data_IF_598062669997
#
_entry.id   IF_598062669997
#
_cell.length_a   1.000
_cell.length_b   1.000
_cell.length_c   1.000
_cell.angle_alpha   90.00
_cell.angle_beta   90.00
_cell.angle_gamma   90.00
#
_symmetry.space_group_name_H-M   'P 1'
#
loop_
_entity.id
_entity.type
_entity.pdbx_description
1 polymer ?
#
# COMPACT_ATOMS: atom_id res chain seq x y z
N UNK A 1 -7.45 11.44 -29.58
CA UNK A 1 -7.18 12.25 -28.44
C UNK A 1 -8.52 13.02 -27.46
N UNK A 2 -8.65 12.18 -26.37
CA UNK A 2 -9.83 12.30 -25.62
C UNK A 2 -10.04 14.00 -25.58
N UNK A 3 -11.06 14.96 -25.35
CA UNK A 3 -10.39 16.16 -24.34
C UNK A 3 -9.93 15.65 -22.78
N UNK A 4 -9.58 16.68 -22.57
CA UNK A 4 -9.19 16.67 -20.99
C UNK A 4 -9.46 16.93 -20.58
N UNK A 5 -10.37 16.28 -19.28
CA UNK A 5 -11.42 17.06 -18.46
C UNK A 5 -11.55 18.31 -17.40
N UNK A 6 -11.71 19.32 -16.77
CA UNK A 6 -11.57 20.41 -16.02
C UNK A 6 -11.07 19.40 -14.92
N UNK A 7 -11.75 18.28 -14.31
CA UNK A 7 -11.03 17.77 -13.38
C UNK A 7 -9.94 17.05 -12.90
N UNK A 8 -9.41 16.66 -14.74
CA UNK A 8 -8.08 16.27 -15.07
C UNK A 8 -6.72 17.15 -15.05
N UNK A 9 -7.05 18.54 -15.70
CA UNK A 9 -6.24 19.61 -16.11
C UNK A 9 -5.96 20.42 -14.71
N UNK A 10 -7.26 20.12 -13.00
CA UNK A 10 -7.09 20.25 -12.13
C UNK A 10 -6.54 19.63 -11.11
N UNK A 11 -6.08 18.43 -10.95
CA UNK A 11 -5.82 17.42 -10.78
C UNK A 11 -4.18 17.52 -11.10
N UNK A 12 -3.59 17.97 -12.25
CA UNK A 12 -2.59 18.07 -13.01
C UNK A 12 -2.08 19.42 -12.48
N UNK A 13 -2.58 20.53 -11.68
CA UNK A 13 -2.24 21.63 -11.14
C UNK A 13 -1.98 21.05 -10.00
N UNK A 14 -2.80 21.05 -8.91
CA UNK A 14 -2.05 20.59 -7.84
C UNK A 14 -1.05 20.14 -7.77
N UNK A 15 -0.66 18.62 -8.89
CA UNK A 15 0.64 17.94 -8.66
C UNK A 15 1.07 18.52 -9.52
N UNK A 16 1.10 19.53 -9.99
CA UNK A 16 2.52 20.50 -10.52
C UNK A 16 2.94 21.60 -9.15
N UNK A 17 1.72 22.23 -8.45
CA UNK A 17 2.56 22.41 -7.71
C UNK A 17 3.23 22.30 -6.47
N UNK A 18 3.32 20.83 -6.40
CA UNK A 18 3.67 19.64 -5.63
C UNK A 18 5.37 18.95 -6.19
N UNK A 19 4.90 19.30 -7.07
CA UNK A 19 6.60 18.45 -8.12
C UNK A 19 7.99 19.40 -8.01
N UNK A 20 8.29 20.64 -7.72
CA UNK A 20 9.40 20.67 -7.63
C UNK A 20 9.89 20.67 -6.37
N UNK A 21 9.25 20.66 -5.15
CA UNK A 21 9.60 20.05 -4.22
C UNK A 21 10.06 18.83 -3.89
N UNK A 22 8.97 18.06 -4.54
CA UNK A 22 9.36 17.03 -4.75
C UNK A 22 10.47 16.37 -5.61
N UNK A 23 10.97 16.91 -6.36
CA UNK A 23 11.98 16.64 -7.10
C UNK A 23 13.15 17.13 -6.32
N UNK A 24 13.20 18.28 -6.08
CA UNK A 24 14.35 19.01 -5.25
C UNK A 24 14.70 17.84 -3.65
N UNK A 25 14.05 17.03 -3.50
CA UNK A 25 14.21 16.15 -2.38
C UNK A 25 14.13 14.62 -3.03
N UNK A 26 14.83 14.89 -4.44
CA UNK A 26 15.12 13.19 -4.76
C UNK A 26 14.23 12.61 -5.48
N UNK A 27 12.62 12.68 -5.73
CA UNK A 27 12.05 12.12 -6.90
C UNK A 27 11.92 12.16 -7.76
N UNK A 28 11.46 11.16 -8.39
CA UNK A 28 11.64 11.91 -10.45
C UNK A 28 10.32 11.30 -10.03
N UNK A 29 9.32 12.07 -11.42
CA UNK A 29 7.94 12.30 -11.77
C UNK A 29 7.10 11.45 -12.69
N UNK A 30 6.13 10.87 -12.83
CA UNK A 30 5.63 10.62 -14.38
C UNK A 30 3.44 11.03 -13.79
N UNK A 31 3.38 11.06 -14.28
CA UNK A 31 1.97 11.41 -14.22
C UNK A 31 1.72 12.08 -12.97
N UNK A 32 1.10 11.79 -11.95
CA UNK A 32 0.38 11.42 -10.91
C UNK A 32 1.31 11.33 -9.97
N UNK A 33 2.21 10.30 -10.47
CA UNK A 33 3.27 9.39 -9.43
C UNK A 33 4.59 9.93 -9.42
N UNK A 34 5.10 9.81 -8.27
CA UNK A 34 6.23 9.99 -7.76
C UNK A 34 7.29 8.81 -7.44
N UNK A 35 8.19 8.56 -7.87
CA UNK A 35 9.25 7.86 -6.66
C UNK A 35 10.57 8.19 -6.51
N UNK A 36 10.76 7.62 -5.19
CA UNK A 36 12.52 8.06 -4.87
C UNK A 36 12.96 6.58 -4.47
N UNK A 37 14.27 6.23 -5.61
CA UNK A 37 14.68 5.26 -4.83
C UNK A 37 16.05 5.53 -4.41
N UNK A 38 16.42 4.74 -3.33
CA UNK A 38 16.73 4.31 -2.49
C UNK A 38 18.28 3.65 -2.57
N UNK A 39 19.46 3.53 -1.64
CA UNK A 39 20.30 3.22 -2.22
C UNK A 39 20.71 1.78 -1.82
N UNK A 40 19.42 0.90 -0.62
CA UNK A 40 19.09 0.18 -0.28
C UNK A 40 18.51 -0.95 -1.55
N UNK A 41 18.19 -0.32 -2.12
CA UNK A 41 17.26 -0.87 -3.66
C UNK A 41 15.85 -0.58 -3.15
N UNK A 42 15.14 0.32 -2.36
CA UNK A 42 13.71 0.22 -2.10
C UNK A 42 13.36 1.47 -2.80
N UNK A 43 12.28 1.49 -3.47
CA UNK A 43 11.60 2.47 -3.76
C UNK A 43 10.37 2.97 -3.11
N UNK A 44 10.35 4.42 -2.81
CA UNK A 44 9.71 5.00 -1.87
C UNK A 44 8.49 5.66 -2.99
N UNK A 45 7.40 5.81 -2.83
CA UNK A 45 6.38 6.18 -3.73
C UNK A 45 5.82 6.88 -3.60
N UNK A 46 5.15 8.11 -4.05
CA UNK A 46 3.84 9.33 -3.58
C UNK A 46 2.99 9.45 -4.42
N UNK A 47 1.65 8.61 -4.52
CA UNK A 47 0.47 9.15 -5.71
C UNK A 47 0.13 9.96 -5.12
N UNK A 48 -0.95 10.85 -6.39
CA UNK A 48 -2.15 11.84 -6.35
C UNK A 48 -3.11 10.84 -6.71
N UNK A 49 -3.94 10.47 -5.92
CA UNK A 49 -5.19 9.24 -6.82
C UNK A 49 -6.34 10.55 -7.14
N UNK A 50 -6.68 10.88 -8.10
CA UNK A 50 -7.96 11.24 -8.09
C UNK A 50 -9.31 10.19 -8.77
N UNK A 51 -10.49 10.98 -7.50
CA UNK A 51 -11.33 9.61 -7.81
C UNK A 51 -11.66 9.72 -9.28
N UNK A 52 -12.83 7.82 -9.76
CA UNK A 52 -12.77 8.03 -11.01
C UNK A 52 -13.78 8.22 -11.57
N UNK A 53 -14.33 8.62 -12.60
CA UNK A 53 -15.43 8.98 -12.82
C UNK A 53 -16.40 8.11 -12.86
N UNK A 54 -17.83 8.29 -11.98
CA UNK A 54 -18.39 7.33 -11.13
C UNK A 54 -19.44 6.95 -12.48
N UNK A 55 -20.04 5.47 -12.94
CA UNK A 55 -20.76 4.85 -14.46
C UNK A 55 -22.16 5.74 -13.66
N UNK A 56 -23.21 6.01 -14.89
CA UNK A 56 -24.57 6.76 -14.81
C UNK A 56 -25.04 5.64 -13.90
N UNK A 57 -25.06 4.21 -13.93
CA UNK A 57 -25.96 3.63 -12.64
C UNK A 57 -25.23 3.54 -10.55
N UNK A 58 -24.27 4.68 -10.99
CA UNK A 58 -24.43 4.72 -9.22
C UNK A 58 -24.80 5.31 -8.53
N UNK A 59 -25.51 3.99 -8.16
CA UNK A 59 -26.50 4.98 -6.88
C UNK A 59 -25.82 5.12 -5.38
N UNK A 60 -25.85 6.59 -4.43
CA UNK A 60 -24.67 6.66 -3.63
C UNK A 60 -25.47 6.21 -2.35
N UNK A 61 -24.73 5.58 -1.46
CA UNK A 61 -25.20 5.15 0.04
C UNK A 61 -24.44 5.69 0.85
N UNK A 62 -25.03 6.85 1.44
CA UNK A 62 -24.42 7.41 2.60
C UNK A 62 -23.43 6.81 3.25
N UNK A 63 -22.06 6.93 3.48
CA UNK A 63 -21.36 5.95 4.53
C UNK A 63 -20.74 4.54 4.04
N UNK A 64 -21.33 4.60 3.47
CA UNK A 64 -21.24 2.86 2.46
C UNK A 64 -20.67 3.37 0.93
N UNK A 65 -20.83 4.00 -0.04
CA UNK A 65 -20.97 4.18 -1.28
C UNK A 65 -20.95 5.54 -1.32
N UNK A 66 -19.88 6.22 -1.01
CA UNK A 66 -20.18 7.68 -1.29
C UNK A 66 -20.00 8.06 -2.88
N UNK A 67 -20.77 9.33 -3.38
CA UNK A 67 -19.72 9.82 -4.69
C UNK A 67 -18.69 10.59 -4.47
N UNK A 68 -17.43 10.52 -5.37
CA UNK A 68 -16.17 10.98 -5.05
C UNK A 68 -15.61 11.73 -6.37
N UNK A 69 -15.86 11.37 -7.62
CA UNK A 69 -15.59 12.65 -7.94
C UNK A 69 -15.65 13.90 -8.46
N UNK A 70 -14.49 14.24 -8.65
CA UNK A 70 -14.07 15.49 -8.27
C UNK A 70 -13.25 15.87 -6.86
N UNK A 71 -12.76 15.39 -6.86
CA UNK A 71 -11.49 14.33 -5.18
C UNK A 71 -10.45 13.87 -5.65
N UNK A 72 -9.83 14.18 -4.94
CA UNK A 72 -8.50 13.26 -4.79
C UNK A 72 -8.03 13.02 -3.50
N UNK A 73 -7.37 12.45 -3.39
CA UNK A 73 -6.32 12.05 -2.33
C UNK A 73 -5.07 11.88 -2.03
N UNK A 74 -3.63 11.53 -1.10
CA UNK A 74 -2.46 11.13 -1.49
C UNK A 74 -2.78 9.52 -1.00
N UNK A 75 -1.81 9.05 -1.88
CA UNK A 75 -1.13 7.15 -1.22
C UNK A 75 0.17 7.63 -1.19
N UNK A 76 0.49 6.54 -0.35
CA UNK A 76 1.95 6.28 0.30
C UNK A 76 2.41 4.64 -0.11
N UNK A 77 3.97 4.50 -0.25
CA UNK A 77 4.02 3.35 -0.49
C UNK A 77 5.72 3.08 -0.53
N UNK A 78 5.92 1.76 -0.29
CA UNK A 78 7.36 1.22 -0.04
C UNK A 78 7.27 0.22 -1.13
N UNK A 79 8.22 0.24 -1.97
CA UNK A 79 8.57 -1.06 -2.36
C UNK A 79 10.14 -1.66 -2.50
N UNK A 80 9.56 -3.04 -2.18
CA UNK A 80 10.70 -3.85 -1.37
C UNK A 80 11.01 -5.41 -2.25
N UNK A 81 11.64 -4.98 -3.35
CA UNK A 81 12.42 -6.15 -4.03
C UNK A 81 12.12 -7.15 -3.61
N UNK A 82 12.79 -7.48 -2.45
CA UNK A 82 12.47 -8.66 -1.64
C UNK A 82 11.35 -9.72 -1.37
N UNK A 83 10.35 -8.61 -0.94
CA UNK A 83 8.62 -9.00 -1.27
C UNK A 83 8.00 -9.31 -2.11
N UNK A 84 8.69 -10.39 -3.42
CA UNK A 84 8.09 -10.33 -4.76
C UNK A 84 7.13 -11.83 -4.55
N UNK A 85 6.61 -12.10 -3.45
CA UNK A 85 5.26 -13.17 -3.49
C UNK A 85 4.44 -13.47 -4.50
N UNK A 86 3.59 -11.86 -4.63
CA UNK A 86 2.23 -11.46 -5.53
C UNK A 86 3.05 -11.26 -6.75
N UNK A 87 4.53 -10.53 -6.97
CA UNK A 87 4.54 -9.77 -8.49
C UNK A 87 5.72 -9.18 -8.12
N UNK A 88 6.04 -9.38 -9.57
CA UNK A 88 7.69 -8.53 -9.67
C UNK A 88 7.41 -7.25 -11.07
N UNK A 89 7.16 -6.23 -10.64
CA UNK A 89 6.92 -4.51 -11.83
C UNK A 89 7.24 -5.21 -13.04
N UNK A 90 6.84 -5.25 -13.91
CA UNK A 90 7.25 -5.40 -15.66
C UNK A 90 7.97 -3.79 -16.57
N UNK A 91 8.16 -2.64 -15.10
CA UNK A 91 8.74 -1.91 -15.61
C UNK A 91 9.66 -1.23 -14.56
N UNK A 92 10.56 -0.45 -14.87
CA UNK A 92 11.29 0.25 -14.05
C UNK A 92 10.48 1.13 -13.18
N UNK A 93 9.50 1.86 -13.50
CA UNK A 93 8.73 2.81 -13.10
C UNK A 93 7.65 1.86 -12.19
N UNK A 94 7.81 1.90 -10.60
CA UNK A 94 6.89 1.37 -9.58
C UNK A 94 6.26 2.38 -9.70
N UNK A 95 4.73 1.26 -9.82
CA UNK A 95 3.24 2.09 -9.37
C UNK A 95 3.33 1.60 -7.44
N UNK A 96 1.88 2.86 -7.45
CA UNK A 96 1.56 1.83 -5.78
C UNK A 96 0.88 0.89 -5.73
N UNK A 97 0.54 0.28 -5.99
CA UNK A 97 -0.21 -1.33 -6.48
C UNK A 97 1.33 -2.07 -6.32
N UNK A 98 2.19 -1.57 -6.81
CA UNK A 98 3.37 -2.64 -7.09
C UNK A 98 4.08 -2.43 -5.46
N UNK A 99 3.98 -1.56 -4.29
CA UNK A 99 4.51 -1.43 -3.36
C UNK A 99 3.53 -2.65 -2.04
N UNK A 100 4.90 -2.90 -1.53
CA UNK A 100 4.60 -4.12 -0.41
C UNK A 100 4.15 -3.67 1.14
N UNK A 101 4.76 -2.18 1.10
CA UNK A 101 4.33 -1.40 2.17
C UNK A 101 3.36 -0.27 1.77
N UNK A 102 2.30 -0.23 2.41
CA UNK A 102 1.22 1.05 1.39
C UNK A 102 0.09 1.45 2.81
N UNK A 103 0.57 2.67 2.55
CA UNK A 103 -0.36 3.55 3.54
C UNK A 103 -1.85 4.46 2.88
N UNK A 104 -2.69 4.77 3.12
CA UNK A 104 -3.52 5.87 2.37
C UNK A 104 -3.23 7.17 3.09
N UNK A 105 -3.51 8.60 2.83
CA UNK A 105 -3.10 9.52 3.69
C UNK A 105 -4.30 9.75 5.19
N UNK A 106 -5.67 9.00 4.60
CA UNK A 106 -6.38 8.88 5.55
C UNK A 106 -5.77 8.41 6.87
N UNK A 107 -5.51 7.05 6.52
CA UNK A 107 -4.78 6.25 7.17
C UNK A 107 -3.05 7.15 7.99
N UNK A 108 -2.51 8.13 7.81
CA UNK A 108 -1.36 8.52 8.38
C UNK A 108 -2.08 9.59 9.47
N UNK A 109 -3.49 10.47 8.84
CA UNK A 109 -4.04 11.13 9.38
C UNK A 109 -4.74 10.86 10.75
N UNK A 110 -5.53 9.79 10.51
CA UNK A 110 -6.71 9.52 11.55
C UNK A 110 -5.99 8.52 12.62
N UNK A 111 -5.56 7.61 12.26
CA UNK A 111 -4.27 6.50 12.68
C UNK A 111 -5.57 5.15 12.96
N UNK A 112 -6.25 5.23 11.58
CA UNK A 112 -7.70 4.53 11.03
C UNK A 112 -7.56 4.10 9.89
N UNK A 113 -8.27 2.67 9.76
CA UNK A 113 -8.08 2.38 8.34
C UNK A 113 -9.69 2.86 7.42
N UNK A 114 -9.17 4.69 7.63
CA UNK A 114 -10.43 5.98 7.07
C UNK A 114 -9.47 6.27 5.72
N UNK A 115 -10.07 6.46 4.78
CA UNK A 115 -9.35 7.31 3.17
C UNK A 115 -9.82 8.56 3.50
N UNK A 116 -9.19 9.57 3.65
CA UNK A 116 -9.40 10.98 3.83
C UNK A 116 -9.17 11.47 2.03
N UNK A 117 -10.67 12.48 1.56
CA UNK A 117 -10.52 12.90 0.05
C UNK A 117 -10.95 14.16 0.09
N UNK A 118 -10.26 15.16 -0.50
CA UNK A 118 -10.32 16.19 -0.63
C UNK A 118 -11.03 17.08 -2.10
N UNK A 119 -11.95 17.92 -2.14
CA UNK A 119 -12.21 18.59 -3.00
C UNK A 119 -11.62 19.12 -4.29
N UNK A 120 -11.04 18.62 -5.35
CA UNK A 120 -10.36 19.54 -6.29
C UNK A 120 -10.60 20.74 -6.21
N UNK A 121 -11.79 21.37 -6.61
CA UNK A 121 -11.76 22.83 -6.73
C UNK A 121 -11.51 23.53 -5.61
N UNK A 122 -11.52 22.87 -4.32
CA UNK A 122 -11.24 23.88 -2.86
C UNK A 122 -10.06 24.42 -2.75
N UNK A 123 -10.32 26.16 -2.58
CA UNK A 123 -9.22 26.91 -2.86
C UNK A 123 -7.75 26.34 -2.70
N UNK A 124 -7.98 25.95 -0.96
CA UNK A 124 -6.71 25.31 -0.68
C UNK A 124 -5.96 24.01 -1.16
N UNK A 125 -6.78 23.42 -1.87
CA UNK A 125 -6.46 22.31 -2.68
C UNK A 125 -4.94 21.66 -2.23
N UNK A 126 -4.01 22.73 -2.93
CA UNK A 126 -2.58 22.93 -2.90
C UNK A 126 -1.86 22.74 -2.03
N UNK A 127 -1.98 23.65 -0.95
CA UNK A 127 -1.98 23.34 -0.09
C UNK A 127 -2.17 22.31 1.22
N UNK A 128 -3.16 21.91 1.24
CA UNK A 128 -4.00 21.02 2.40
C UNK A 128 -2.91 20.00 1.42
N UNK A 129 -2.51 19.12 0.43
CA UNK A 129 -1.73 18.32 -0.81
C UNK A 129 -0.33 18.36 -0.01
N UNK A 130 0.28 19.75 0.11
CA UNK A 130 1.55 19.64 0.40
C UNK A 130 1.77 19.91 2.19
N UNK A 131 0.65 19.96 2.74
CA UNK A 131 0.51 19.90 4.62
C UNK A 131 0.54 18.74 4.40
N UNK A 132 -0.28 17.80 3.84
CA UNK A 132 -0.32 16.20 3.95
C UNK A 132 0.75 15.14 3.78
N UNK A 133 1.78 15.96 2.67
CA UNK A 133 2.65 15.42 2.41
C UNK A 133 4.18 15.72 3.55
N UNK A 134 4.03 16.53 3.60
CA UNK A 134 5.77 17.48 4.65
C UNK A 134 5.19 16.77 6.41
N UNK A 135 3.93 16.45 6.40
CA UNK A 135 3.49 16.31 8.04
C UNK A 135 3.34 14.82 8.34
N UNK A 136 2.79 14.37 7.36
CA UNK A 136 2.55 12.76 7.34
C UNK A 136 3.36 11.35 6.66
N UNK A 137 2.92 12.50 5.56
CA UNK A 137 3.61 11.46 4.10
C UNK A 137 4.99 11.47 3.95
N UNK A 138 5.82 12.44 3.78
CA UNK A 138 7.41 12.23 4.23
C UNK A 138 7.82 11.27 5.04
N UNK A 139 7.20 11.91 6.32
CA UNK A 139 7.70 11.28 7.48
C UNK A 139 7.90 9.93 7.48
N UNK A 140 6.29 9.39 7.39
CA UNK A 140 6.16 7.97 6.97
C UNK A 140 7.24 7.21 6.07
N UNK A 141 7.43 7.57 4.93
CA UNK A 141 8.32 7.08 4.30
C UNK A 141 9.72 7.11 4.77
N UNK A 142 9.87 7.87 5.33
CA UNK A 142 11.51 8.37 5.92
C UNK A 142 11.61 7.21 7.04
N UNK A 143 10.53 7.00 7.58
CA UNK A 143 10.65 5.32 8.60
C UNK A 143 11.08 4.39 8.18
N UNK A 144 10.75 3.79 6.85
CA UNK A 144 11.37 2.72 5.59
C UNK A 144 12.51 2.98 5.22
N UNK A 145 13.85 3.05 5.62
CA UNK A 145 15.25 3.59 4.56
C UNK A 145 15.80 2.20 4.01
N UNK A 146 15.30 0.77 4.24
CA UNK A 146 16.19 -0.10 4.22
C UNK A 146 15.23 -1.52 4.66
N UNK A 147 15.66 -2.25 4.51
CA UNK A 147 14.86 -3.44 4.87
C UNK A 147 14.74 -3.57 6.16
N UNK A 148 16.03 -3.52 6.98
CA UNK A 148 15.85 -3.99 8.37
C UNK A 148 15.01 -2.85 8.98
N UNK A 149 14.76 -1.79 8.72
CA UNK A 149 13.31 -0.95 9.12
C UNK A 149 12.30 -1.43 9.30
N UNK A 150 11.53 -2.06 8.20
CA UNK A 150 10.78 -2.97 7.95
C UNK A 150 10.28 -4.11 8.73
N UNK A 151 11.52 -5.36 8.88
CA UNK A 151 11.64 -5.88 9.66
C UNK A 151 11.24 -5.68 10.80
N UNK A 152 12.14 -4.39 11.37
CA UNK A 152 11.97 -3.63 12.87
C UNK A 152 10.72 -3.10 13.20
N UNK A 153 10.11 -2.46 12.07
CA UNK A 153 8.18 -1.93 12.46
C UNK A 153 7.70 -3.24 12.30
N UNK A 154 7.74 -4.06 11.54
CA UNK A 154 6.79 -5.69 11.69
C UNK A 154 7.32 -6.36 12.88
N UNK A 155 8.29 -6.46 13.62
CA UNK A 155 8.64 -7.25 14.64
C UNK A 155 7.68 -6.28 16.21
N UNK A 156 8.03 -4.81 16.03
CA UNK A 156 7.70 -3.76 17.08
C UNK A 156 5.62 -3.80 17.21
N UNK A 157 5.36 -4.13 16.26
CA UNK A 157 3.77 -3.55 16.19
C UNK A 157 2.95 -4.40 14.92
N UNK A 158 3.88 -5.29 14.39
CA UNK A 158 3.30 -7.18 13.50
C UNK A 158 2.56 -5.86 12.78
N UNK A 159 1.66 -6.48 12.02
CA UNK A 159 0.68 -6.21 10.87
C UNK A 159 0.35 -4.65 10.65
N UNK A 160 0.19 -4.17 11.91
CA UNK A 160 -0.70 -2.83 12.09
C UNK A 160 0.49 -1.89 12.17
N UNK A 161 1.85 -1.95 12.01
CA UNK A 161 2.85 -1.09 11.49
C UNK A 161 3.36 -1.02 10.71
N UNK A 162 3.24 -1.57 9.80
CA UNK A 162 2.95 -1.78 7.90
C UNK A 162 1.65 -1.19 6.99
N UNK A 163 0.71 -1.11 7.66
CA UNK A 163 -0.83 -1.02 7.34
C UNK A 163 -1.41 -2.28 6.07
N UNK A 164 -0.65 -3.46 6.87
CA UNK A 164 -0.69 -4.67 5.94
C UNK A 164 -2.00 -5.19 6.13
N UNK A 165 -2.17 -5.59 5.11
CA UNK A 165 -3.63 -7.25 4.90
C UNK A 165 -2.71 -8.51 5.93
N UNK A 166 -3.66 -9.41 6.39
CA UNK A 166 -3.63 -10.35 6.59
C UNK A 166 -2.47 -11.35 6.04
N UNK A 167 -2.22 -11.16 4.64
CA UNK A 167 -0.98 -11.98 3.90
C UNK A 167 0.26 -11.22 4.28
N UNK A 168 0.27 -9.98 5.16
CA UNK A 168 1.84 -9.17 5.41
C UNK A 168 2.98 -9.79 5.67
N UNK A 169 2.44 -11.40 7.11
CA UNK A 169 3.34 -11.98 7.52
C UNK A 169 4.15 -12.91 6.59
N UNK A 170 3.34 -13.61 5.13
CA UNK A 170 4.51 -14.40 4.45
C UNK A 170 4.87 -13.04 3.70
N UNK A 171 4.79 -11.90 3.46
CA UNK A 171 5.62 -11.07 2.65
C UNK A 171 7.07 -10.39 3.39
N UNK A 172 6.74 -10.92 4.56
CA UNK A 172 7.65 -10.40 5.50
C UNK A 172 8.41 -11.72 5.83
N UNK A 173 8.20 -13.03 6.13
CA UNK A 173 8.78 -13.92 5.63
C UNK A 173 9.73 -14.36 4.48
N UNK A 174 9.15 -13.79 3.16
CA UNK A 174 9.76 -13.72 1.91
C UNK A 174 10.83 -12.79 2.19
N UNK A 175 11.32 -11.85 2.26
CA UNK A 175 11.91 -10.88 2.76
C UNK A 175 12.91 -11.09 3.73
N UNK A 176 12.88 -11.89 5.33
CA UNK A 176 13.76 -12.92 5.67
C UNK A 176 14.05 -13.62 5.05
N UNK A 177 13.96 -14.49 4.42
CA UNK A 177 14.30 -15.87 3.66
C UNK A 177 15.66 -14.84 2.50
N UNK A 178 14.65 -13.94 1.95
CA UNK A 178 16.17 -12.94 0.90
C UNK A 178 16.86 -12.95 1.43
N UNK A 179 16.90 -12.05 2.51
CA UNK A 179 18.16 -11.32 3.90
C UNK A 179 18.93 -12.66 4.17
N UNK A 180 18.60 -14.14 3.70
CA UNK A 180 19.45 -15.69 4.22
C UNK A 180 19.09 -15.64 5.93
N UNK A 181 17.86 -14.93 6.56
CA UNK A 181 17.26 -15.66 7.88
C UNK A 181 16.19 -16.15 8.10
N UNK A 182 16.98 -17.44 7.40
CA UNK A 182 15.72 -18.51 6.91
C UNK A 182 14.80 -18.94 8.58
N UNK A 183 15.69 -19.28 9.52
CA UNK A 183 15.66 -19.00 11.11
C UNK A 183 14.08 -18.21 11.50
N UNK A 184 14.33 -17.08 11.14
CA UNK A 184 13.52 -15.96 11.66
C UNK A 184 12.46 -16.19 10.74
N UNK A 185 12.51 -16.20 9.18
CA UNK A 185 11.51 -16.24 7.89
C UNK A 185 10.77 -17.56 8.63
N UNK A 186 11.18 -18.81 9.09
CA UNK A 186 10.66 -19.32 9.70
C UNK A 186 9.17 -19.69 10.67
N UNK A 187 10.43 -19.03 11.21
CA UNK A 187 9.41 -18.69 12.39
C UNK A 187 8.01 -17.75 12.35
N UNK A 188 8.08 -16.62 11.68
CA UNK A 188 6.84 -16.07 11.01
C UNK A 188 6.13 -17.02 10.47
N UNK A 189 6.08 -18.08 9.54
CA UNK A 189 5.57 -19.15 8.88
C UNK A 189 4.98 -19.79 9.86
N UNK A 190 5.50 -20.28 10.78
CA UNK A 190 4.84 -21.12 12.06
C UNK A 190 3.87 -20.70 12.21
N UNK A 191 4.28 -19.19 13.29
CA UNK A 191 3.12 -18.47 13.64
C UNK A 191 1.69 -17.85 12.69
N UNK A 192 2.35 -17.80 11.09
CA UNK A 192 0.79 -17.74 10.55
C UNK A 192 0.23 -19.26 10.63
N UNK A 193 1.01 -20.42 10.26
CA UNK A 193 -0.35 -20.92 9.39
C UNK A 193 -0.95 -21.77 11.20
N UNK A 194 -0.89 -21.67 12.31
CA UNK A 194 -1.72 -21.72 13.17
C UNK A 194 -2.67 -21.37 13.01
N UNK A 195 -2.90 -19.87 12.43
CA UNK A 195 -4.34 -19.67 12.80
C UNK A 195 -5.39 -19.98 11.25
N UNK A 196 -6.39 -20.03 11.82
CA UNK A 196 -7.27 -20.75 10.87
C UNK A 196 -7.86 -19.89 9.38
N UNK A 197 -7.20 -20.41 8.41
CA UNK A 197 -7.81 -19.04 7.50
C UNK A 197 -9.02 -19.04 6.78
N UNK A 198 -9.11 -18.05 5.80
CA UNK A 198 -10.79 -18.15 4.88
C UNK A 198 -10.26 -19.52 3.69
N UNK A 199 -11.37 -20.17 3.73
CA UNK A 199 -11.43 -21.53 2.68
C UNK A 199 -10.70 -21.33 1.05
N UNK A 200 -11.02 -19.87 0.59
CA UNK A 200 -10.06 -19.44 -0.99
C UNK A 200 -8.48 -19.21 -0.44
N UNK A 201 -8.31 -19.00 0.74
CA UNK A 201 -6.86 -18.39 0.97
C UNK A 201 -5.74 -19.88 1.15
N UNK A 202 -6.52 -20.91 1.95
CA UNK A 202 -5.78 -22.64 2.12
C UNK A 202 -5.01 -22.51 0.62
N UNK A 203 -5.62 -22.89 -0.06
CA UNK A 203 -5.20 -23.58 -1.39
C UNK A 203 -4.05 -22.70 -1.79
N UNK A 204 -4.37 -21.73 -1.72
CA UNK A 204 -2.85 -20.45 -1.78
C UNK A 204 -1.71 -20.62 -1.17
N UNK A 205 -2.30 -21.20 0.06
CA UNK A 205 -1.24 -20.87 1.05
C UNK A 205 -0.32 -22.20 1.47
N UNK A 206 -1.24 -23.08 0.72
CA UNK A 206 -0.82 -24.78 0.72
C UNK A 206 0.13 -25.10 -0.44
N UNK A 207 -0.41 -24.23 -1.59
CA UNK A 207 0.72 -23.99 -3.01
C UNK A 207 1.96 -23.01 -2.53
N UNK A 208 1.62 -22.22 -1.82
CA UNK A 208 2.91 -21.11 -1.59
C UNK A 208 4.07 -21.74 -0.53
N UNK A 209 3.28 -22.71 0.47
CA UNK A 209 4.55 -23.00 1.31
C UNK A 209 5.58 -24.40 0.82
N UNK A 210 4.70 -25.17 0.01
CA UNK A 210 5.48 -26.39 -0.69
C UNK A 210 6.24 -25.81 -2.11
N UNK A 211 6.18 -24.54 -2.32
CA UNK A 211 7.07 -24.14 -2.83
C UNK A 211 8.17 -23.03 -2.86
N UNK A 212 8.02 -22.22 -1.39
CA UNK A 212 8.65 -21.88 -0.31
C UNK A 212 9.69 -22.33 0.44
N UNK A 213 9.57 -23.82 0.17
CA UNK A 213 10.53 -25.01 1.20
C UNK A 213 9.88 -25.50 2.73
N UNK A 214 8.83 -24.83 3.03
CA UNK A 214 7.97 -25.03 3.76
C UNK A 214 6.68 -26.38 3.78
N UNK A 215 7.00 -27.37 3.34
CA UNK A 215 5.96 -28.49 2.99
C UNK A 215 5.24 -29.16 4.44
N UNK A 216 6.20 -29.45 5.45
CA UNK A 216 6.31 -29.72 6.27
C UNK A 216 5.36 -29.00 7.30
N UNK A 217 4.44 -27.48 6.91
CA UNK A 217 3.97 -26.86 7.69
C UNK A 217 2.33 -26.90 7.00
N UNK A 218 2.75 -27.79 5.98
CA UNK A 218 0.92 -28.01 5.27
C UNK A 218 -0.30 -28.25 5.59
N UNK A 219 0.04 -29.92 6.50
CA UNK A 219 -1.00 -30.28 7.26
C UNK A 219 -1.34 -29.41 8.76
N UNK A 220 -1.05 -28.31 8.69
CA UNK A 220 -1.37 -27.29 10.23
C UNK A 220 -2.35 -26.51 9.23
N UNK A 221 -2.22 -26.60 8.12
CA UNK A 221 -3.14 -25.08 7.53
C UNK A 221 -4.44 -25.70 7.46
N UNK A 222 -5.60 -24.87 8.83
CA UNK A 222 -6.33 -25.16 9.08
C UNK A 222 -7.79 -24.04 8.57
N UNK A 223 -8.81 -24.19 7.88
CA UNK A 223 -9.87 -23.23 7.50
C UNK A 223 -11.10 -22.99 8.61
N UNK A 224 -11.50 -21.11 8.54
CA UNK A 224 -12.89 -21.22 9.26
C UNK A 224 -13.69 -20.93 7.98
N UNK A 225 -14.93 -21.55 8.54
CA UNK A 225 -16.22 -21.58 7.87
C UNK A 225 -16.26 -19.84 7.58
N UNK A 226 -16.79 -20.01 6.66
CA UNK A 226 -17.36 -18.31 6.44
C UNK A 226 -18.73 -18.03 8.03
N UNK A 227 -18.53 -17.14 8.39
CA UNK A 227 -19.69 -16.41 9.55
C UNK A 227 -20.62 -16.36 8.70
N UNK A 228 -22.14 -16.80 8.84
CA UNK A 228 -22.93 -17.05 7.97
C UNK A 228 -23.82 -15.97 8.17
N UNK A 229 -23.05 -14.86 9.26
CA UNK A 229 -23.69 -13.78 9.90
C UNK A 229 -22.99 -12.89 9.73
N UNK A 230 -23.19 -11.93 8.37
CA UNK A 230 -22.25 -10.52 8.81
C UNK A 230 -23.29 -9.44 8.12
N UNK A 231 -24.65 -9.15 9.10
CA UNK A 231 -25.03 -7.36 8.97
C UNK A 231 -24.33 -6.97 10.15
N UNK A 232 -23.25 -6.31 10.10
CA UNK A 232 -23.17 -4.90 10.91
C UNK A 232 -22.71 -3.99 9.66
#
# INVERSE_FOLDING_TARGET
>A
MGAVTPEAARMAEIVAANAKWLRDIGFRKRRYGFNRPLDSGLVQVVHFWQAPKEPPAWTEVPGLRERRYGTFRLDFGVYVPEMNRSHVPRSEWINQYDCSVRATIGQLVTGEWKDLWWDLDAPDAEEVARGALSDFGLPWLESFPDQESIVSAYRSGGIAALWGTPATPLDIATLLANLGRDGEARVVVESYVVKPVHIGHAEYLRGWLNRSGYSDLVPLVSTRTPDVDGVH
#
